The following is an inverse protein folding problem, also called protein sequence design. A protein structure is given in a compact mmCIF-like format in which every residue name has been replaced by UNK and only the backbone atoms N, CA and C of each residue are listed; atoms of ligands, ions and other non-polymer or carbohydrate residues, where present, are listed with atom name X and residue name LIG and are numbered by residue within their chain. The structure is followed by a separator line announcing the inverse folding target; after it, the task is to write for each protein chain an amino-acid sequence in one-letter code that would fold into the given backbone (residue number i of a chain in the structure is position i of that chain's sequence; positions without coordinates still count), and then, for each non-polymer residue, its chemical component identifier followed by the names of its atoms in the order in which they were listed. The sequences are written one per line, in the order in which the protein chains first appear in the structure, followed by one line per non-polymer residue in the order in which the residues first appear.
data_IF_732090833367
#
_entry.id   IF_732090833367
#
_cell.length_a   1.000
_cell.length_b   1.000
_cell.length_c   1.000
_cell.angle_alpha   90.00
_cell.angle_beta   90.00
_cell.angle_gamma   90.00
#
_symmetry.space_group_name_H-M   'P 1'
#
loop_
_entity.id
_entity.type
_entity.pdbx_description
1 polymer ?
#
# COMPACT_ATOMS: atom_id res chain seq x y z
N UNK A 1 1.54 -25.04 1.11
CA UNK A 1 2.87 -25.74 0.28
C UNK A 1 3.86 -24.71 1.48
N UNK A 2 4.86 -25.73 2.34
CA UNK A 2 5.76 -24.40 3.28
C UNK A 2 7.37 -25.19 2.56
N UNK A 3 8.36 -24.05 2.95
CA UNK A 3 9.32 -23.78 2.16
C UNK A 3 9.48 -22.93 1.04
N UNK A 4 8.97 -22.07 1.12
CA UNK A 4 9.82 -20.62 0.41
C UNK A 4 10.89 -19.89 1.32
N UNK A 5 10.68 -19.88 2.42
CA UNK A 5 11.95 -18.92 2.90
C UNK A 5 13.45 -19.86 3.03
N UNK A 6 13.17 -20.79 3.10
CA UNK A 6 14.89 -21.34 2.75
C UNK A 6 15.63 -21.27 1.76
N UNK A 7 15.28 -20.69 0.64
CA UNK A 7 15.92 -20.40 -0.48
C UNK A 7 16.65 -19.10 -0.98
N UNK A 8 16.74 -18.65 0.55
CA UNK A 8 17.53 -17.09 0.65
C UNK A 8 18.42 -17.41 1.62
N UNK A 9 19.47 -18.26 1.70
CA UNK A 9 20.45 -19.01 2.56
C UNK A 9 21.52 -19.46 1.43
N UNK A 10 22.79 -18.80 1.97
CA UNK A 10 23.92 -19.19 1.18
C UNK A 10 23.74 -20.05 0.14
N UNK A 11 24.47 -19.94 -0.58
CA UNK A 11 24.41 -21.38 -1.93
C UNK A 11 25.32 -22.32 -1.11
N UNK A 12 26.02 -22.26 -0.69
CA UNK A 12 26.70 -23.79 0.34
C UNK A 12 25.53 -24.02 1.44
N UNK A 13 24.38 -23.96 1.30
CA UNK A 13 23.71 -24.89 2.24
C UNK A 13 22.96 -26.11 1.26
N UNK A 14 23.04 -27.15 1.91
CA UNK A 14 22.26 -28.68 1.25
C UNK A 14 20.75 -28.61 1.63
N UNK A 15 20.24 -29.39 0.80
CA UNK A 15 18.60 -29.61 0.90
C UNK A 15 18.58 -30.07 2.50
N UNK A 16 19.01 -30.85 2.94
CA UNK A 16 18.37 -31.41 4.10
C UNK A 16 18.99 -30.26 5.56
N UNK A 17 19.95 -29.64 5.29
CA UNK A 17 20.02 -28.60 6.17
C UNK A 17 18.99 -27.96 5.70
N UNK A 18 18.03 -27.11 4.64
CA UNK A 18 17.15 -26.33 4.56
C UNK A 18 15.99 -27.08 5.22
N UNK A 19 15.31 -28.24 5.23
CA UNK A 19 14.23 -28.82 5.63
C UNK A 19 14.37 -29.33 7.47
N UNK A 20 15.40 -29.32 7.59
CA UNK A 20 15.92 -29.11 9.11
C UNK A 20 15.72 -27.67 9.86
N UNK A 21 16.45 -26.69 8.82
CA UNK A 21 15.43 -25.18 9.17
C UNK A 21 14.34 -25.05 9.44
N UNK A 22 13.24 -25.61 8.22
CA UNK A 22 11.94 -25.50 8.41
C UNK A 22 11.27 -25.71 9.17
N UNK A 23 11.87 -27.06 9.86
CA UNK A 23 11.09 -28.32 10.73
C UNK A 23 11.54 -27.53 12.12
N UNK A 24 12.11 -26.83 12.20
CA UNK A 24 13.05 -26.05 13.42
C UNK A 24 11.91 -24.53 13.58
N UNK A 25 11.54 -24.29 12.46
CA UNK A 25 11.03 -22.91 12.05
C UNK A 25 9.51 -23.45 12.75
N UNK A 26 9.13 -24.18 12.22
CA UNK A 26 7.97 -24.88 12.67
C UNK A 26 7.57 -24.84 13.68
N UNK A 27 8.67 -25.83 14.40
CA UNK A 27 8.37 -25.82 16.06
C UNK A 27 8.59 -25.09 16.50
N UNK A 28 9.42 -24.05 16.62
CA UNK A 28 9.69 -22.44 17.20
C UNK A 28 7.86 -21.48 17.17
N UNK A 29 7.15 -22.22 16.11
CA UNK A 29 6.20 -21.16 15.72
C UNK A 29 4.66 -21.76 16.79
N UNK A 30 5.41 -23.23 16.87
CA UNK A 30 4.14 -24.25 17.58
C UNK A 30 4.34 -23.77 19.08
N UNK A 31 5.33 -23.45 19.68
CA UNK A 31 6.03 -23.50 21.08
C UNK A 31 5.06 -21.99 21.49
N UNK A 32 5.69 -21.08 20.67
CA UNK A 32 5.06 -19.66 20.76
C UNK A 32 3.83 -19.58 20.56
N UNK A 33 3.21 -20.13 19.68
CA UNK A 33 1.62 -20.17 20.17
C UNK A 33 0.82 -20.90 21.55
N UNK A 34 1.45 -22.11 21.90
CA UNK A 34 1.09 -22.27 22.87
C UNK A 34 1.54 -21.55 24.32
N UNK A 35 2.97 -21.10 24.45
CA UNK A 35 3.29 -19.86 24.74
C UNK A 35 1.99 -18.51 24.93
N UNK A 36 1.45 -18.38 23.78
CA UNK A 36 0.64 -16.89 23.85
C UNK A 36 -0.82 -17.85 24.22
N UNK A 37 -0.77 -19.03 24.33
CA UNK A 37 -2.43 -18.87 25.11
C UNK A 37 -3.25 -19.36 23.98
N UNK A 38 -3.09 -19.61 22.73
CA UNK A 38 -3.41 -19.60 21.29
C UNK A 38 -3.85 -20.99 20.95
N UNK A 39 -4.76 -21.80 21.15
CA UNK A 39 -6.01 -22.96 20.84
C UNK A 39 -6.22 -22.78 19.81
N UNK A 40 -5.80 -23.73 18.59
CA UNK A 40 -6.35 -23.88 17.15
C UNK A 40 -7.88 -23.77 17.33
N UNK A 41 -8.39 -23.40 16.29
CA UNK A 41 -9.56 -22.77 16.05
C UNK A 41 -10.50 -24.29 16.28
N UNK A 42 -11.50 -24.32 16.45
CA UNK A 42 -12.62 -25.03 15.97
C UNK A 42 -13.54 -24.58 15.15
N UNK A 43 -13.40 -25.43 14.03
CA UNK A 43 -14.77 -25.77 12.98
C UNK A 43 -15.98 -24.78 13.59
N UNK A 44 -16.24 -23.68 13.45
CA UNK A 44 -18.33 -23.56 14.04
C UNK A 44 -18.67 -23.18 12.06
N UNK A 45 -20.00 -24.11 12.16
CA UNK A 45 -20.71 -23.64 10.97
C UNK A 45 -21.40 -22.28 10.70
N UNK A 46 -21.14 -22.05 8.97
CA UNK A 46 -20.96 -20.22 8.51
C UNK A 46 -21.92 -19.49 8.74
N UNK A 47 -21.84 -18.29 8.46
CA UNK A 47 -23.16 -17.24 7.75
C UNK A 47 -22.70 -16.77 6.77
N UNK A 48 -23.55 -16.70 5.75
CA UNK A 48 -23.77 -16.18 4.87
C UNK A 48 -23.42 -14.96 4.35
N UNK A 49 -23.00 -14.43 3.11
CA UNK A 49 -22.74 -13.20 2.10
C UNK A 49 -22.01 -12.54 1.81
N UNK A 50 -21.33 -12.11 0.97
CA UNK A 50 -20.43 -10.94 1.01
C UNK A 50 -19.20 -10.09 1.65
N UNK A 51 -18.02 -10.66 1.33
CA UNK A 51 -16.82 -10.72 2.44
C UNK A 51 -16.46 -8.95 1.59
N UNK A 52 -17.25 -7.88 1.76
CA UNK A 52 -16.09 -6.63 2.09
C UNK A 52 -15.62 -6.83 3.37
N UNK A 53 -14.73 -5.98 3.76
CA UNK A 53 -14.13 -6.26 4.66
C UNK A 53 -15.13 -5.64 6.23
N UNK A 54 -15.09 -6.40 7.12
CA UNK A 54 -15.53 -5.86 8.16
C UNK A 54 -15.84 -4.58 8.29
N UNK A 55 -16.95 -4.58 8.19
CA UNK A 55 -17.34 -2.44 8.92
C UNK A 55 -16.42 -2.41 9.55
N UNK A 56 -15.17 -1.18 9.65
CA UNK A 56 -14.55 -0.67 10.83
C UNK A 56 -13.02 -1.75 10.97
N UNK A 57 -12.94 -2.57 10.10
CA UNK A 57 -11.51 -3.18 10.49
C UNK A 57 -10.51 -2.54 10.15
N UNK A 58 -10.13 -1.52 8.65
CA UNK A 58 -8.85 -0.65 8.34
C UNK A 58 -9.37 0.49 9.49
N UNK A 59 -10.50 1.10 10.05
CA UNK A 59 -10.73 2.08 10.87
C UNK A 59 -10.42 1.49 12.55
N UNK A 60 -10.52 -0.07 12.79
CA UNK A 60 -9.62 -0.71 14.26
C UNK A 60 -7.83 -0.41 14.14
N UNK A 61 -7.68 -0.91 12.88
CA UNK A 61 -6.23 -0.47 12.32
C UNK A 61 -5.57 0.84 12.58
N UNK A 62 -6.41 1.74 12.15
CA UNK A 62 -6.28 2.75 11.91
C UNK A 62 -6.19 3.75 13.42
N UNK A 63 -7.20 2.96 14.37
CA UNK A 63 -7.33 2.99 16.24
C UNK A 63 -6.06 2.58 16.55
N UNK A 64 -5.63 1.45 16.26
CA UNK A 64 -4.48 1.36 17.11
C UNK A 64 -3.41 1.68 16.52
N UNK A 65 -3.06 2.23 15.23
CA UNK A 65 -2.36 3.07 15.11
C UNK A 65 -2.15 4.56 15.11
N UNK A 66 -3.38 4.85 15.50
CA UNK A 66 -3.74 6.29 16.45
C UNK A 66 -3.79 6.19 17.48
N UNK A 67 -3.80 5.26 18.64
CA UNK A 67 -3.53 4.77 19.97
C UNK A 67 -2.32 4.96 20.11
N UNK A 68 -1.64 4.74 19.37
CA UNK A 68 -0.12 4.25 19.40
C UNK A 68 0.68 5.92 19.08
N UNK A 69 0.10 6.76 18.26
CA UNK A 69 0.52 8.04 17.91
C UNK A 69 -0.30 9.14 17.88
N UNK A 70 -0.55 10.35 19.10
CA UNK A 70 -0.93 10.80 19.51
C UNK A 70 -1.41 12.27 18.04
N UNK A 71 -1.89 11.78 17.45
CA UNK A 71 -1.91 12.43 16.44
C UNK A 71 -3.87 12.87 15.89
N UNK A 72 -4.42 13.45 15.96
CA UNK A 72 -5.61 13.80 15.70
C UNK A 72 -5.92 13.73 13.72
N UNK A 73 -6.52 12.92 13.62
CA UNK A 73 -6.92 13.42 12.21
C UNK A 73 -7.21 14.49 11.49
N UNK A 74 -6.80 14.82 10.57
CA UNK A 74 -7.24 16.26 9.64
C UNK A 74 -8.31 15.74 8.93
N UNK A 75 -9.59 16.87 8.95
CA UNK A 75 -10.46 16.53 8.45
C UNK A 75 -10.53 16.10 6.90
N UNK A 76 -10.75 15.02 6.28
CA UNK A 76 -10.43 15.32 4.59
C UNK A 76 -10.97 16.72 3.71
N UNK A 77 -10.08 17.23 3.48
CA UNK A 77 -10.59 18.41 2.30
C UNK A 77 -11.51 17.96 1.94
N UNK A 78 -12.78 18.62 1.99
CA UNK A 78 -14.10 18.34 1.31
C UNK A 78 -14.03 18.28 -0.37
N UNK A 79 -13.43 17.59 -0.72
CA UNK A 79 -13.17 16.66 -2.25
C UNK A 79 -13.14 15.65 -2.35
N UNK A 80 -14.17 14.76 -2.09
CA UNK A 80 -14.33 13.36 -2.95
C UNK A 80 -15.39 12.38 -2.48
N UNK A 81 -16.35 13.30 -1.32
CA UNK A 81 -17.19 12.31 -0.95
C UNK A 81 -18.92 12.18 -1.15
N UNK A 82 -18.89 13.43 -2.20
CA UNK A 82 -20.11 13.66 -2.52
C UNK A 82 -19.97 13.69 -4.18
N UNK A 83 -20.32 12.58 -5.20
CA UNK A 83 -20.27 12.78 -5.96
C UNK A 83 -21.84 11.93 -6.46
N UNK A 84 -23.02 12.93 -6.38
CA UNK A 84 -24.17 12.37 -7.21
C UNK A 84 -23.85 11.91 -8.35
N UNK A 85 -24.61 10.62 -8.94
CA UNK A 85 -24.67 10.34 -9.57
C UNK A 85 -25.80 10.88 -10.81
N UNK A 86 -25.11 11.64 -11.23
CA UNK A 86 -25.85 13.01 -12.43
C UNK A 86 -25.51 14.06 -12.67
N UNK A 87 -24.02 14.73 -12.47
CA UNK A 87 -23.85 16.46 -12.48
C UNK A 87 -22.53 15.93 -13.98
N UNK A 88 -22.89 16.00 -15.17
CA UNK A 88 -21.67 16.27 -16.14
C UNK A 88 -20.73 17.37 -15.37
N UNK A 89 -19.54 17.02 -15.79
CA UNK A 89 -18.55 17.84 -15.42
C UNK A 89 -18.36 19.20 -16.35
N UNK A 90 -19.20 20.63 -15.53
CA UNK A 90 -19.28 21.95 -16.24
C UNK A 90 -17.80 22.42 -16.52
N UNK A 91 -17.55 22.18 -17.82
CA UNK A 91 -16.04 22.63 -18.62
C UNK A 91 -15.74 24.40 -18.93
N UNK A 92 -14.93 24.52 -18.17
CA UNK A 92 -14.22 24.99 -18.61
C UNK A 92 -12.43 26.28 -17.24
N UNK A 93 -12.29 24.60 -16.97
CA UNK A 93 -10.98 24.79 -16.11
C UNK A 93 -9.85 24.64 -17.39
N UNK A 94 -9.21 26.23 -17.73
CA UNK A 94 -8.26 26.46 -18.62
C UNK A 94 -7.05 25.28 -18.47
N UNK A 95 -6.56 24.81 -18.89
CA UNK A 95 -4.99 23.28 -19.18
C UNK A 95 -4.16 23.99 -18.14
N UNK A 96 -4.20 24.30 -16.83
CA UNK A 96 -2.98 24.12 -15.98
C UNK A 96 -1.88 23.72 -16.37
N UNK A 97 -0.95 25.01 -16.05
CA UNK A 97 0.85 24.20 -16.55
C UNK A 97 1.43 23.42 -15.79
N UNK A 98 1.59 22.44 -15.77
CA UNK A 98 2.02 21.59 -15.07
C UNK A 98 3.66 22.18 -14.48
N UNK A 99 3.78 22.33 -13.23
CA UNK A 99 5.13 23.14 -12.17
C UNK A 99 6.15 21.42 -12.35
N UNK A 100 7.19 22.12 -12.34
CA UNK A 100 8.58 21.50 -12.16
C UNK A 100 8.78 20.73 -10.65
N UNK A 101 9.12 19.38 -11.12
CA UNK A 101 8.93 18.43 -10.14
C UNK A 101 9.78 19.02 -8.82
N UNK A 102 10.78 19.87 -8.76
CA UNK A 102 11.61 20.42 -7.77
C UNK A 102 10.64 21.28 -7.41
N UNK A 103 10.03 22.18 -8.05
CA UNK A 103 9.31 23.06 -7.41
C UNK A 103 7.62 22.18 -6.60
N UNK A 104 7.64 21.87 -7.08
CA UNK A 104 6.05 20.81 -6.43
C UNK A 104 6.88 20.17 -4.90
N UNK A 105 8.20 19.45 -5.29
CA UNK A 105 8.68 19.00 -3.77
C UNK A 105 9.00 20.21 -2.62
N UNK A 106 9.63 21.27 -3.36
CA UNK A 106 9.93 22.28 -2.58
C UNK A 106 8.35 23.06 -1.75
N UNK A 107 7.52 23.04 -2.55
CA UNK A 107 6.18 23.91 -1.89
C UNK A 107 5.41 22.62 -0.94
N UNK A 108 5.41 20.97 -1.23
CA UNK A 108 5.06 20.16 -0.38
C UNK A 108 5.70 20.22 0.80
N UNK A 109 6.87 20.35 1.21
CA UNK A 109 7.76 20.80 2.19
C UNK A 109 7.56 22.03 3.12
N UNK A 110 7.18 23.06 2.17
CA UNK A 110 7.10 24.25 2.81
C UNK A 110 5.89 24.70 3.33
N UNK A 111 4.79 24.13 2.69
CA UNK A 111 3.16 23.94 2.98
C UNK A 111 2.61 23.05 3.76
N UNK A 112 2.94 21.73 3.68
CA UNK A 112 2.48 21.04 4.45
C UNK A 112 3.48 20.93 5.71
N UNK A 113 2.68 20.97 6.77
CA UNK A 113 3.03 20.90 8.24
C UNK A 113 3.10 20.07 8.58
N UNK A 114 4.15 18.90 8.21
CA UNK A 114 4.52 18.00 8.93
C UNK A 114 6.59 17.63 9.07
N UNK A 115 6.20 16.58 10.47
CA UNK A 115 7.65 16.59 10.53
C UNK A 115 8.32 15.71 9.62
N UNK A 116 9.33 16.25 8.19
CA UNK A 116 10.22 15.68 7.28
C UNK A 116 10.94 14.73 7.94
N UNK A 117 11.36 13.57 7.77
CA UNK A 117 12.56 12.69 7.87
C UNK A 117 13.46 13.14 6.77
N UNK A 118 15.19 12.71 7.40
CA UNK A 118 15.85 13.25 6.58
C UNK A 118 16.13 12.61 5.27
N UNK A 119 15.79 12.86 4.11
CA UNK A 119 16.63 11.96 2.99
C UNK A 119 17.00 10.74 2.93
N UNK A 120 16.57 9.73 1.99
CA UNK A 120 16.43 8.66 1.97
C UNK A 120 17.94 8.40 1.62
N UNK A 121 18.87 7.47 2.55
CA UNK A 121 20.06 6.87 2.10
C UNK A 121 20.49 6.04 0.89
N UNK A 122 21.05 5.59 0.23
CA UNK A 122 21.34 4.76 -1.04
C UNK A 122 20.89 3.31 -0.61
N UNK A 123 21.26 3.19 0.44
CA UNK A 123 21.16 1.81 1.20
C UNK A 123 19.63 1.19 1.27
N UNK A 124 18.92 2.62 1.76
CA UNK A 124 17.40 2.43 1.73
C UNK A 124 16.74 2.53 0.84
N UNK A 125 17.04 2.88 -0.48
CA UNK A 125 16.34 2.95 -1.80
C UNK A 125 16.82 1.45 -2.24
N UNK A 126 17.79 1.41 -2.46
CA UNK A 126 18.70 -0.01 -3.02
C UNK A 126 17.66 -1.21 -2.20
N UNK A 127 17.33 -1.09 -0.79
CA UNK A 127 16.48 -2.26 -0.28
C UNK A 127 14.93 -2.26 -0.59
N UNK A 128 14.52 -0.99 -1.23
CA UNK A 128 12.98 -0.49 -1.30
C UNK A 128 12.77 -1.47 -2.85
N UNK A 129 14.10 -0.99 -4.12
CA UNK A 129 13.92 -1.20 -5.28
C UNK A 129 14.30 -2.99 -5.10
N UNK A 130 15.51 -3.87 -4.66
CA UNK A 130 15.44 -4.92 -4.24
C UNK A 130 14.03 -5.48 -3.54
N UNK A 131 13.28 -4.83 -3.02
CA UNK A 131 12.08 -5.42 -2.69
C UNK A 131 10.66 -5.23 -3.58
N UNK A 132 11.09 -4.53 -4.93
CA UNK A 132 10.43 -4.48 -6.12
C UNK A 132 10.69 -5.29 -6.79
N UNK A 133 12.00 -5.83 -6.92
CA UNK A 133 12.61 -6.34 -7.95
C UNK A 133 12.82 -5.35 -9.54
N UNK A 134 13.15 -4.24 -8.85
CA UNK A 134 12.95 -3.32 -10.19
C UNK A 134 13.26 -1.46 -9.41
N UNK A 135 13.69 -0.97 -10.43
CA UNK A 135 13.98 0.19 -10.23
C UNK A 135 12.93 1.00 -9.76
N UNK A 136 13.04 1.76 -8.52
CA UNK A 136 11.98 2.85 -8.19
C UNK A 136 11.43 4.14 -9.42
N UNK A 137 10.40 4.32 -9.50
CA UNK A 137 10.14 4.87 -10.53
C UNK A 137 10.67 6.44 -10.48
N UNK A 138 11.00 7.15 -11.43
CA UNK A 138 12.25 8.68 -11.18
C UNK A 138 11.69 9.87 -9.91
N UNK A 139 10.58 9.88 -10.22
CA UNK A 139 9.56 10.99 -9.32
C UNK A 139 9.81 10.69 -8.13
N UNK A 140 9.15 9.44 -7.74
CA UNK A 140 9.17 9.39 -6.55
C UNK A 140 10.67 8.93 -5.93
N UNK A 141 11.22 8.58 -6.38
CA UNK A 141 12.69 8.43 -5.88
C UNK A 141 13.34 10.15 -5.74
N UNK A 142 12.96 10.96 -6.58
CA UNK A 142 13.59 12.22 -6.20
C UNK A 142 12.89 12.84 -4.84
N UNK A 143 11.45 12.49 -4.49
CA UNK A 143 10.34 12.13 -3.39
C UNK A 143 11.60 12.56 -2.24
N UNK A 144 11.89 10.81 -2.22
CA UNK A 144 12.27 10.43 -0.82
C UNK A 144 14.10 10.84 -1.50
N UNK A 145 14.70 11.31 -2.43
CA UNK A 145 15.79 11.96 -2.22
C UNK A 145 15.72 13.30 -1.46
N UNK A 146 14.61 13.89 -1.86
CA UNK A 146 14.30 15.40 -0.46
C UNK A 146 13.90 15.15 1.02
N UNK A 147 12.96 14.25 1.05
CA UNK A 147 12.21 13.62 2.30
C UNK A 147 12.03 12.16 2.31
N UNK A 148 12.63 11.02 3.77
CA UNK A 148 12.47 9.85 3.18
C UNK A 148 11.11 10.08 3.81
N UNK A 149 9.88 10.44 3.66
CA UNK A 149 8.59 10.25 3.91
C UNK A 149 8.54 11.10 5.47
N UNK A 150 7.57 11.14 6.48
CA UNK A 150 7.33 12.23 7.57
C UNK A 150 7.22 11.47 8.57
N UNK A 151 7.54 11.92 10.06
CA UNK A 151 7.40 11.21 11.07
C UNK A 151 5.67 11.02 11.70
N UNK A 152 5.21 11.80 11.27
CA UNK A 152 3.35 11.82 11.61
C UNK A 152 3.13 10.51 10.91
N UNK A 153 3.51 9.82 9.35
CA UNK A 153 3.47 9.18 8.58
C UNK A 153 1.93 9.08 7.65
N UNK A 154 1.94 10.10 7.54
CA UNK A 154 1.02 11.08 6.16
C UNK A 154 2.04 10.29 5.08
N UNK A 155 3.33 10.70 5.11
CA UNK A 155 4.03 10.16 3.63
C UNK A 155 4.77 9.55 4.35
N UNK A 156 4.50 7.78 3.37
CA UNK A 156 5.55 7.09 3.83
C UNK A 156 7.13 7.03 3.54
N UNK A 157 7.76 6.75 4.34
CA UNK A 157 9.30 6.77 3.76
C UNK A 157 9.51 5.43 3.36
N UNK A 158 10.60 4.79 2.48
CA UNK A 158 11.41 3.84 1.72
C UNK A 158 11.20 2.12 2.13
N UNK A 159 11.38 2.69 3.70
CA UNK A 159 11.31 1.23 4.61
C UNK A 159 9.38 1.21 4.81
N UNK A 160 8.47 2.01 5.53
CA UNK A 160 7.13 2.36 5.38
C UNK A 160 6.85 1.77 4.24
N UNK A 161 7.20 1.96 3.24
CA UNK A 161 6.54 1.62 1.45
C UNK A 161 6.63 0.11 1.62
N UNK A 162 7.46 -0.05 2.08
CA UNK A 162 7.64 -1.81 1.67
C UNK A 162 7.20 -2.85 2.74
N UNK A 163 7.05 -1.91 4.38
CA UNK A 163 6.76 -2.98 5.54
C UNK A 163 5.02 -2.99 5.23
N UNK A 164 4.53 -1.47 4.27
CA UNK A 164 2.96 -1.40 4.44
C UNK A 164 2.56 -2.53 3.17
N UNK A 165 3.17 -2.34 2.32
CA UNK A 165 3.04 -2.72 0.95
C UNK A 165 2.93 -4.95 1.24
N UNK A 166 3.98 -5.13 2.41
CA UNK A 166 4.39 -6.59 2.85
C UNK A 166 2.59 -6.85 3.51
N UNK A 167 2.25 -5.96 4.81
CA UNK A 167 1.34 -6.59 5.26
C UNK A 167 0.16 -5.89 4.90
N UNK A 168 0.28 -5.46 3.51
CA UNK A 168 -1.02 -5.50 3.12
C UNK A 168 -1.87 -6.15 1.83
N UNK A 169 -0.38 -6.80 1.68
CA UNK A 169 -0.04 -8.46 0.55
C UNK A 169 -0.80 -9.50 1.91
N UNK A 170 0.25 -9.55 3.12
CA UNK A 170 0.00 -10.89 3.89
C UNK A 170 -1.74 -10.59 3.79
N UNK A 171 -1.90 -9.78 4.27
CA UNK A 171 -3.50 -9.26 4.88
C UNK A 171 -4.30 -10.24 3.60
N UNK A 172 -4.16 -9.40 2.39
CA UNK A 172 -4.89 -9.70 1.32
C UNK A 172 -4.84 -11.33 1.32
N UNK A 173 -3.85 -12.06 1.01
CA UNK A 173 -3.28 -13.50 1.07
C UNK A 173 -3.47 -14.19 2.00
N UNK A 174 -3.73 -14.10 3.07
CA UNK A 174 -4.63 -14.88 3.96
C UNK A 174 -5.95 -14.84 4.12
N UNK A 175 -6.96 -13.69 3.59
CA UNK A 175 -8.51 -13.61 3.00
C UNK A 175 -8.43 -14.62 2.21
N UNK A 176 -7.65 -14.64 1.07
CA UNK A 176 -7.95 -15.51 -0.32
C UNK A 176 -7.76 -16.70 0.16
N UNK A 177 -6.98 -17.74 1.23
CA UNK A 177 -6.68 -19.02 1.78
C UNK A 177 -7.60 -19.18 2.51
N UNK A 178 -8.27 -18.14 3.19
CA UNK A 178 -9.51 -18.60 4.12
C UNK A 178 -10.69 -18.63 3.53
N UNK A 179 -10.96 -18.23 1.66
CA UNK A 179 -11.96 -18.58 1.01
C UNK A 179 -12.51 -20.02 0.85
N UNK A 180 -13.35 -20.26 1.03
CA UNK A 180 -13.99 -21.88 0.32
C UNK A 180 -13.52 -22.25 -1.30
N UNK A 181 -13.79 -20.86 -2.34
CA UNK A 181 -12.84 -20.72 -3.26
C UNK A 181 -12.33 -19.51 -3.89
N UNK A 182 -11.12 -19.99 -3.59
CA UNK A 182 -9.89 -18.78 -3.62
C UNK A 182 -9.61 -18.09 -4.85
N UNK A 183 -10.01 -19.30 -6.01
CA UNK A 183 -9.62 -18.91 -7.39
C UNK A 183 -10.56 -17.48 -7.94
N UNK A 184 -11.97 -17.76 -7.63
CA UNK A 184 -13.48 -16.92 -7.46
C UNK A 184 -13.43 -15.96 -6.83
N UNK A 185 -12.76 -16.25 -5.68
CA UNK A 185 -12.28 -14.64 -4.61
C UNK A 185 -11.67 -14.05 -5.25
N UNK A 186 -10.06 -13.98 -5.53
CA UNK A 186 -9.38 -13.77 -6.25
C UNK A 186 -10.04 -12.94 -7.59
N UNK A 187 -10.54 -13.61 -8.56
CA UNK A 187 -11.76 -13.11 -9.73
C UNK A 187 -11.83 -12.06 -9.12
N UNK A 188 -13.02 -11.88 -8.20
CA UNK A 188 -14.01 -10.91 -8.03
C UNK A 188 -13.38 -9.39 -7.47
N UNK A 189 -12.02 -9.43 -7.21
CA UNK A 189 -11.40 -8.26 -7.20
C UNK A 189 -11.34 -7.63 -8.48
N UNK A 190 -12.06 -6.63 -9.25
CA UNK A 190 -12.04 -5.51 -10.42
C UNK A 190 -11.41 -4.47 -9.92
N UNK A 191 -9.70 -4.39 -9.83
CA UNK A 191 -9.28 -3.25 -9.13
C UNK A 191 -8.91 -2.11 -10.80
N UNK A 192 -9.88 -2.83 -11.79
CA UNK A 192 -9.56 -2.57 -13.22
C UNK A 192 -10.94 -2.39 -13.91
N UNK A 193 -11.17 -1.15 -14.36
CA UNK A 193 -12.08 -1.01 -15.37
C UNK A 193 -12.94 -1.22 -16.26
N UNK A 194 -11.40 -2.37 -16.55
CA UNK A 194 -11.52 -3.12 -17.79
C UNK A 194 -10.76 -2.84 -18.82
N UNK A 195 -9.74 -1.27 -18.46
CA UNK A 195 -8.31 -0.74 -19.25
C UNK A 195 -7.65 -2.07 -19.75
N UNK A 196 -7.01 -2.83 -18.57
CA UNK A 196 -6.00 -3.58 -18.35
C UNK A 196 -4.82 -2.36 -18.04
N UNK A 197 -5.14 -1.51 -16.76
CA UNK A 197 -4.20 -0.52 -17.13
C UNK A 197 -3.77 -1.04 -15.43
N UNK A 198 -4.55 -1.49 -14.53
CA UNK A 198 -4.45 -2.21 -12.92
C UNK A 198 -4.89 -3.45 -13.51
N UNK A 199 -3.67 -4.22 -12.54
CA UNK A 199 -3.32 -5.59 -12.11
C UNK A 199 -4.48 -6.17 -11.70
N UNK A 200 -5.33 -6.90 -12.21
CA UNK A 200 -6.65 -8.09 -11.62
C UNK A 200 -6.24 -8.60 -10.40
N UNK A 201 -7.14 -9.21 -9.56
CA UNK A 201 -7.01 -10.21 -8.58
C UNK A 201 -6.36 -9.72 -7.13
N UNK A 202 -6.88 -8.10 -7.02
CA UNK A 202 -6.22 -7.87 -5.64
C UNK A 202 -5.01 -7.26 -5.41
N UNK A 203 -4.62 -6.51 -4.23
CA UNK A 203 -3.37 -6.57 -3.85
C UNK A 203 -2.24 -7.53 -4.33
N UNK A 204 -1.13 -6.50 -5.19
CA UNK A 204 0.15 -6.92 -4.82
C UNK A 204 1.30 -6.21 -4.80
N UNK A 205 2.80 -7.35 -5.10
CA UNK A 205 3.65 -6.84 -3.96
C UNK A 205 4.00 -5.44 -4.51
N UNK A 206 3.95 -4.90 -5.62
CA UNK A 206 4.77 -3.91 -6.72
C UNK A 206 3.45 -2.90 -5.95
N UNK A 207 2.48 -2.79 -5.42
CA UNK A 207 1.74 -1.10 -4.81
C UNK A 207 2.30 -1.14 -3.80
N UNK A 208 2.83 -0.02 -3.74
CA UNK A 208 3.61 0.45 -2.35
C UNK A 208 2.49 1.81 -1.95
N UNK A 209 2.06 1.71 -0.77
CA UNK A 209 1.23 2.64 -0.10
C UNK A 209 2.36 3.98 -0.23
N UNK A 210 1.86 5.18 -0.32
CA UNK A 210 3.07 6.51 -0.19
C UNK A 210 2.32 7.47 0.66
N UNK A 211 0.97 7.96 0.25
CA UNK A 211 0.83 8.24 1.73
C UNK A 211 -0.86 7.75 2.31
N UNK A 212 -0.76 7.86 3.79
CA UNK A 212 -1.76 7.68 4.31
C UNK A 212 -2.92 8.59 4.83
N UNK A 213 -4.24 8.55 4.20
CA UNK A 213 -5.05 9.33 4.36
C UNK A 213 -5.62 9.71 6.43
N UNK A 214 -5.13 8.49 6.78
CA UNK A 214 -5.79 8.30 8.33
C UNK A 214 -6.94 8.25 8.74
N UNK A 215 -7.42 7.93 7.58
CA UNK A 215 -8.66 7.22 7.23
C UNK A 215 -9.02 5.58 7.44
N UNK A 216 -7.97 5.19 6.73
CA UNK A 216 -7.92 3.37 6.17
C UNK A 216 -7.84 3.38 5.10
N UNK A 217 -8.21 5.14 3.62
CA UNK A 217 -7.28 5.16 2.57
C UNK A 217 -6.06 5.29 1.73
N UNK A 218 -5.48 5.13 0.90
CA UNK A 218 -4.23 5.10 0.93
C UNK A 218 -4.06 5.65 -0.37
N UNK A 219 -2.75 6.54 -0.98
CA UNK A 219 -2.68 6.34 -1.68
C UNK A 219 -1.61 5.35 -2.39
N UNK A 220 -1.54 4.88 -3.40
CA UNK A 220 -0.62 3.59 -3.78
C UNK A 220 0.13 4.21 -5.19
N UNK A 221 1.74 3.95 -5.04
CA UNK A 221 2.53 3.91 -5.99
C UNK A 221 2.52 2.47 -6.90
N UNK A 222 1.54 2.39 -7.58
CA UNK A 222 1.74 0.77 -8.85
C UNK A 222 2.85 0.87 -9.60
N UNK A 223 4.24 -0.19 -8.89
CA UNK A 223 5.14 -0.34 -9.43
C UNK A 223 5.10 -1.56 -10.42
N UNK A 224 3.86 -2.19 -10.49
CA UNK A 224 3.29 -3.36 -11.47
C UNK A 224 2.01 -3.48 -11.48
N UNK A 225 2.20 -2.80 -12.15
CA UNK A 225 0.42 -2.53 -13.30
C UNK A 225 -0.14 -3.35 -14.41
N UNK A 226 -1.21 -3.86 -14.69
CA UNK A 226 -1.90 -4.50 -15.82
C UNK A 226 -0.99 -4.12 -16.88
N UNK A 227 -1.03 -5.01 -18.15
CA UNK A 227 -0.35 -5.09 -19.18
C UNK A 227 -1.15 -3.92 -20.16
N UNK A 228 -2.00 -3.31 -20.31
CA UNK A 228 -2.11 -1.78 -20.52
C UNK A 228 -1.38 -0.36 -19.94
N UNK A 229 -1.21 -0.59 -18.56
CA UNK A 229 -0.66 0.21 -17.91
C UNK A 229 0.41 0.95 -18.00
N UNK A 230 0.85 2.00 -16.79
CA UNK A 230 2.13 2.54 -16.84
C UNK A 230 2.75 1.85 -15.13
N UNK A 231 3.91 1.92 -15.19
CA UNK A 231 4.91 1.97 -14.09
C UNK A 231 5.01 3.16 -13.68
N UNK A 232 4.71 3.85 -11.92
CA UNK A 232 4.80 4.31 -11.48
C UNK A 232 3.10 5.35 -11.23
N UNK A 233 1.96 4.95 -12.31
CA UNK A 233 1.10 5.21 -11.68
C UNK A 233 0.58 5.51 -10.73
N UNK A 234 -0.51 6.25 -9.85
CA UNK A 234 -1.07 6.87 -9.04
C UNK A 234 -2.46 5.94 -8.66
N UNK A 235 -2.39 4.59 -7.70
CA UNK A 235 -3.93 4.64 -7.61
C UNK A 235 -4.41 4.81 -6.21
N UNK A 236 -5.53 5.53 -6.17
CA UNK A 236 -6.40 5.39 -4.62
C UNK A 236 -7.20 4.11 -4.19
N UNK A 237 -6.84 3.87 -3.25
CA UNK A 237 -7.40 3.37 -2.42
C UNK A 237 -8.50 3.34 -1.20
N UNK A 238 -9.43 2.83 -1.66
CA UNK A 238 -10.65 3.20 -0.35
C UNK A 238 -11.48 2.16 -0.58
N UNK A 239 -12.64 1.93 0.56
CA UNK A 239 -13.17 1.16 0.86
C UNK A 239 -12.85 -0.62 0.13
N UNK A 240 -11.75 -1.12 -0.06
CA UNK A 240 -11.75 -2.58 -0.65
C UNK A 240 -11.18 -2.02 -1.80
N UNK A 241 -11.51 -0.89 -2.65
CA UNK A 241 -11.12 -1.31 -3.73
C UNK A 241 -9.55 0.10 -4.07
N UNK A 242 -9.11 -0.14 -5.38
CA UNK A 242 -8.04 0.62 -5.85
C UNK A 242 -8.89 1.15 -7.40
N UNK A 243 -8.61 2.20 -7.53
CA UNK A 243 -9.00 3.09 -8.75
C UNK A 243 -7.58 3.94 -9.31
N UNK A 244 -7.47 4.16 -10.82
CA UNK A 244 -6.53 5.13 -11.41
C UNK A 244 -6.89 6.23 -11.01
N UNK A 245 -6.11 7.11 -10.73
CA UNK A 245 -6.26 8.42 -10.43
C UNK A 245 -5.70 9.65 -11.53
N UNK A 246 -4.26 8.91 -11.16
CA UNK A 246 -3.16 9.69 -11.48
C UNK A 246 -2.27 8.93 -12.68
N UNK A 247 -1.67 9.52 -13.76
CA UNK A 247 -0.48 8.59 -14.66
C UNK A 247 0.65 8.70 -14.31
N UNK A 248 1.14 9.24 -12.96
CA UNK A 248 2.08 9.15 -12.39
C UNK A 248 2.17 10.06 -11.01
N UNK A 249 2.95 9.95 -10.16
CA UNK A 249 3.23 10.41 -8.38
C UNK A 249 3.38 12.08 -8.78
N UNK A 250 4.05 12.86 -10.44
CA UNK A 250 4.42 14.18 -10.36
C UNK A 250 2.75 14.57 -10.58
N UNK A 251 1.95 14.31 -11.03
CA UNK A 251 0.66 14.89 -11.71
C UNK A 251 -0.39 14.52 -10.44
N UNK A 252 -0.28 13.32 -9.20
CA UNK A 252 -0.54 13.51 -8.05
C UNK A 252 -0.40 14.35 -6.99
N UNK A 253 1.47 14.53 -6.66
CA UNK A 253 2.19 15.86 -6.44
C UNK A 253 1.44 16.91 -6.50
N UNK A 254 1.30 17.39 -7.75
CA UNK A 254 0.59 18.77 -8.26
C UNK A 254 -0.50 18.47 -7.62
N UNK A 255 -1.41 18.11 -7.73
CA UNK A 255 -3.11 18.74 -7.36
C UNK A 255 -3.18 18.33 -6.16
N UNK A 256 -1.81 17.44 -4.93
CA UNK A 256 -1.81 17.66 -3.48
C UNK A 256 -1.33 18.77 -2.85
N UNK A 257 -0.58 19.27 -4.00
CA UNK A 257 0.36 20.67 -3.87
C UNK A 257 -0.92 21.87 -4.04
N UNK A 258 -1.72 21.77 -4.67
CA UNK A 258 -2.44 23.10 -4.91
C UNK A 258 -3.82 22.68 -4.70
N UNK A 259 -3.66 21.61 -3.67
CA UNK A 259 -4.62 21.63 -2.45
C UNK A 259 -4.22 22.32 -1.10
N UNK A 260 -2.78 22.48 -0.97
CA UNK A 260 -2.34 23.04 0.45
C UNK A 260 -2.23 24.18 0.07
N UNK A 261 -2.01 24.87 -1.21
CA UNK A 261 -1.71 26.52 -1.46
C UNK A 261 -3.39 26.99 -1.95
N UNK A 262 -3.20 28.33 -0.87
CA UNK A 262 -4.53 29.06 -0.84
C UNK A 262 -4.85 29.96 -1.59
#
# INVERSE_FOLDING_TARGET
MPGAWAARLDPDVTAEQRAAIDRSLDQALVDRRADLGLTAPQADPAPQNATVFPPGFMAALTRLRRAALSVPPRTPGTAHADAEPGTEPDGDAAPRSARALEDLLDALVEHEDLEWRRPVTQKQADRLEAFLGAALPADYRAFLDRANGSTDREFAGAHEAAADARELLGYFEEQIEDADDPESERARFVNDDGSGRVAPGGFVRGWLPIYDHGTGAFVILDCAPGPAGRVGQILEYDDGQARLTHPDFRAWLQDHVDDLEP
#
